data_IF_635530467391
#
_entry.id   IF_635530467391
#
_cell.length_a   1.000
_cell.length_b   1.000
_cell.length_c   1.000
_cell.angle_alpha   90.00
_cell.angle_beta   90.00
_cell.angle_gamma   90.00
#
_symmetry.space_group_name_H-M   'P 1'
#
loop_
_entity.id
_entity.type
_entity.pdbx_description
1 polymer ?
#
# COMPACT_ATOMS: atom_id res chain seq x y z
N UNK A 1 5.50 9.61 6.09
CA UNK A 1 4.93 8.96 7.17
C UNK A 1 5.69 9.16 8.72
N UNK A 2 4.94 9.19 9.76
CA UNK A 2 5.29 9.39 10.96
C UNK A 2 6.40 7.93 11.40
N UNK A 3 6.77 7.88 12.47
CA UNK A 3 7.73 6.51 12.75
C UNK A 3 6.96 6.10 13.67
N UNK A 4 6.92 4.88 13.51
CA UNK A 4 6.59 3.71 14.00
C UNK A 4 4.82 3.57 13.78
N UNK A 5 4.31 4.46 13.01
CA UNK A 5 2.99 4.49 12.67
C UNK A 5 2.59 2.87 12.07
N UNK A 6 1.18 3.08 12.83
CA UNK A 6 0.09 2.12 12.40
C UNK A 6 -0.46 2.03 10.90
N UNK A 7 -0.42 1.09 10.58
CA UNK A 7 -0.58 1.21 8.69
C UNK A 7 -1.66 0.32 8.46
N UNK A 8 -3.09 0.21 7.70
CA UNK A 8 -3.55 -0.17 7.71
C UNK A 8 -4.02 -0.55 6.12
N UNK A 9 -3.08 -1.24 5.60
CA UNK A 9 -3.13 -1.92 4.28
C UNK A 9 -4.99 -2.50 3.55
N UNK A 10 -6.15 -1.70 3.16
CA UNK A 10 -6.90 -2.04 2.36
C UNK A 10 -6.59 -2.63 1.04
N UNK A 11 -7.13 -3.55 0.99
CA UNK A 11 -6.71 -4.04 -0.29
C UNK A 11 -8.27 -5.04 -1.14
N UNK A 12 -8.36 -4.48 -2.34
CA UNK A 12 -9.37 -5.12 -3.18
C UNK A 12 -8.93 -6.37 -3.84
N UNK A 13 -10.05 -7.39 -4.40
CA UNK A 13 -10.03 -8.48 -4.49
C UNK A 13 -9.59 -8.10 -6.52
N UNK A 14 -8.51 -9.00 -6.85
CA UNK A 14 -8.13 -9.13 -8.34
C UNK A 14 -7.82 -10.87 -8.69
N UNK A 15 -7.74 -10.72 -9.88
CA UNK A 15 -7.50 -11.85 -10.34
C UNK A 15 -5.70 -12.12 -11.06
N UNK A 16 -5.19 -12.92 -10.36
CA UNK A 16 -3.78 -13.46 -10.50
C UNK A 16 -3.66 -14.70 -11.62
N UNK A 17 -3.26 -14.25 -12.50
CA UNK A 17 -2.76 -15.10 -13.39
C UNK A 17 -3.93 -16.37 -14.48
N UNK A 18 -5.26 -15.13 -14.67
CA UNK A 18 -6.54 -16.38 -15.07
C UNK A 18 -7.05 -16.82 -14.14
N UNK A 19 -7.26 -16.71 -12.54
CA UNK A 19 -7.38 -17.26 -11.46
C UNK A 19 -8.93 -16.87 -11.07
N UNK A 20 -9.88 -16.84 -10.35
CA UNK A 20 -10.90 -16.26 -9.74
C UNK A 20 -10.45 -15.03 -9.36
N UNK A 21 -11.31 -14.23 -9.15
CA UNK A 21 -11.31 -12.72 -8.57
C UNK A 21 -11.61 -12.69 -7.15
N UNK A 22 -10.47 -12.85 -6.06
CA UNK A 22 -10.46 -13.21 -4.77
C UNK A 22 -9.75 -12.14 -3.65
N UNK A 23 -9.88 -12.00 -2.71
CA UNK A 23 -8.48 -11.41 -1.71
C UNK A 23 -7.86 -12.04 -1.30
N UNK A 24 -6.61 -11.70 -2.09
CA UNK A 24 -5.19 -12.44 -2.28
C UNK A 24 -4.44 -11.58 -1.50
N UNK A 25 -3.66 -12.13 -0.49
CA UNK A 25 -2.25 -11.31 0.14
C UNK A 25 -0.68 -11.33 -0.58
N UNK A 26 -0.87 -12.32 -1.89
CA UNK A 26 0.34 -12.74 -1.99
C UNK A 26 1.14 -11.69 -2.52
N UNK A 27 0.63 -10.63 -3.08
CA UNK A 27 1.42 -9.53 -3.81
C UNK A 27 1.60 -8.30 -2.52
N UNK A 28 1.06 -8.94 -1.22
CA UNK A 28 1.08 -7.51 -0.49
C UNK A 28 2.58 -8.11 0.58
N UNK A 29 2.75 -9.24 0.75
CA UNK A 29 3.95 -9.63 1.02
C UNK A 29 5.22 -8.74 1.98
N UNK A 30 5.53 -8.74 0.08
CA UNK A 30 7.02 -7.50 -0.53
C UNK A 30 6.48 -6.38 0.36
N UNK A 31 5.04 -5.98 0.40
CA UNK A 31 4.67 -4.54 0.80
C UNK A 31 4.92 -4.25 2.17
N UNK A 32 4.18 -5.00 3.17
CA UNK A 32 4.80 -5.57 4.17
C UNK A 32 5.81 -6.09 4.90
N UNK A 33 6.61 -6.90 3.93
CA UNK A 33 7.77 -6.25 4.98
C UNK A 33 8.95 -5.25 4.90
N UNK A 34 8.55 -4.49 3.54
CA UNK A 34 9.50 -3.02 3.53
C UNK A 34 8.62 -2.43 4.94
N UNK A 35 7.75 -2.02 5.08
CA UNK A 35 6.77 -1.06 5.83
C UNK A 35 6.91 -1.91 7.44
N UNK A 36 7.02 -3.46 7.78
CA UNK A 36 7.85 -3.62 9.06
C UNK A 36 8.99 -3.79 9.15
N UNK A 37 10.05 -3.80 8.32
CA UNK A 37 11.10 -3.56 8.41
C UNK A 37 11.54 -1.40 8.91
N UNK A 38 10.89 -0.92 8.62
CA UNK A 38 10.72 0.51 8.89
C UNK A 38 10.36 0.57 10.42
N UNK A 39 9.99 0.10 10.73
CA UNK A 39 9.28 0.13 12.18
C UNK A 39 7.58 0.10 12.62
N UNK A 40 7.05 -0.26 11.19
CA UNK A 40 5.82 0.39 10.97
C UNK A 40 4.56 -1.05 11.37
N UNK A 41 3.53 -1.31 12.43
CA UNK A 41 2.59 -1.88 12.56
C UNK A 41 1.68 -1.99 10.94
N UNK A 42 1.63 -3.19 10.68
CA UNK A 42 0.63 -3.31 9.58
C UNK A 42 -0.18 -4.33 10.07
N UNK A 43 -2.05 -3.94 9.52
CA UNK A 43 -2.72 -4.35 9.29
C UNK A 43 -3.71 -4.32 8.40
N UNK A 44 -4.21 -5.80 8.05
CA UNK A 44 -4.58 -6.10 6.55
C UNK A 44 -6.19 -5.67 6.46
N UNK A 45 -6.58 -5.14 6.19
CA UNK A 45 -8.66 -4.99 5.58
C UNK A 45 -8.53 -5.30 4.11
N UNK A 46 -9.99 -6.55 3.61
CA UNK A 46 -10.40 -6.32 2.59
C UNK A 46 -11.57 -5.01 2.04
N UNK A 47 -11.35 -4.83 1.15
CA UNK A 47 -12.30 -3.85 0.37
C UNK A 47 -13.02 -4.46 -0.80
N UNK A 48 -13.69 -4.02 -1.52
CA UNK A 48 -14.98 -4.59 -2.12
C UNK A 48 -14.17 -4.16 -3.23
N UNK A 49 -13.34 -2.92 -3.83
CA UNK A 49 -12.67 -1.78 -4.64
C UNK A 49 -11.72 -3.15 -5.34
N UNK A 50 -12.39 -3.57 -6.59
CA UNK A 50 -11.11 -4.36 -7.47
C UNK A 50 -9.75 -3.88 -7.86
N UNK A 51 -8.87 -4.60 -7.86
CA UNK A 51 -7.59 -4.03 -7.69
C UNK A 51 -7.12 -3.05 -7.06
N UNK A 52 -7.51 -2.64 -6.50
CA UNK A 52 -6.93 -1.26 -5.38
C UNK A 52 -6.33 -1.90 -4.29
N UNK A 53 -5.50 -1.20 -3.88
CA UNK A 53 -4.79 -1.26 -2.58
C UNK A 53 -4.41 0.43 -1.90
N UNK A 54 -4.61 0.77 -0.68
CA UNK A 54 -5.20 1.75 0.27
C UNK A 54 -3.63 1.97 1.20
N UNK A 55 -3.06 2.64 1.48
CA UNK A 55 -2.15 2.77 2.68
C UNK A 55 -2.67 3.88 3.40
N UNK A 56 -3.74 3.36 4.55
CA UNK A 56 -3.95 4.66 5.69
C UNK A 56 -3.12 4.32 6.94
N UNK A 57 -2.86 5.75 7.36
CA UNK A 57 -2.54 5.94 8.21
C UNK A 57 -2.50 6.82 8.63
N UNK A 58 -3.43 7.19 10.47
CA UNK A 58 -4.27 8.27 11.00
C UNK A 58 -5.25 8.37 10.23
N UNK A 59 -6.30 7.27 9.97
CA UNK A 59 -7.72 7.79 9.12
C UNK A 59 -7.25 7.98 7.73
N UNK A 60 -6.07 8.71 7.40
CA UNK A 60 -6.02 9.29 5.94
C UNK A 60 -5.22 8.49 5.35
N UNK A 61 -5.99 8.04 3.80
CA UNK A 61 -4.99 7.57 2.81
C UNK A 61 -4.05 8.13 2.00
N UNK A 62 -2.89 7.96 2.58
CA UNK A 62 -1.95 8.49 2.20
C UNK A 62 -1.02 8.07 0.84
N UNK A 63 -1.34 6.42 0.35
CA UNK A 63 -1.26 5.93 -1.04
C UNK A 63 -2.16 5.31 -1.65
N UNK A 64 -2.05 4.95 -2.78
CA UNK A 64 -3.23 4.47 -3.63
C UNK A 64 -2.52 3.66 -4.80
N UNK A 65 -2.45 2.63 -5.06
CA UNK A 65 -2.22 1.88 -6.64
C UNK A 65 -3.41 0.82 -6.95
N UNK A 66 -2.47 0.27 -8.09
CA UNK A 66 -3.35 -1.02 -8.34
C UNK A 66 -2.44 -2.40 -8.25
N UNK A 67 -3.35 -3.01 -7.51
CA UNK A 67 -2.57 -4.54 -6.70
C UNK A 67 -1.78 -5.19 -7.89
N UNK A 68 -1.82 -5.10 -9.64
CA UNK A 68 -1.54 -5.46 -10.56
C UNK A 68 0.00 -5.21 -10.77
N UNK A 69 0.03 -3.56 -10.24
CA UNK A 69 1.62 -2.73 -10.47
C UNK A 69 2.41 -2.84 -8.90
N UNK A 70 2.19 -4.06 -8.02
CA UNK A 70 3.02 -4.28 -7.71
C UNK A 70 3.60 -5.42 -8.08
N UNK A 71 5.20 -5.19 -8.38
CA UNK A 71 6.03 -5.72 -8.85
C UNK A 71 7.08 -6.86 -8.10
N UNK A 72 6.91 -8.03 -8.19
CA UNK A 72 7.96 -9.41 -7.32
C UNK A 72 8.80 -8.86 -7.21
N UNK A 73 9.95 -8.22 -6.71
CA UNK A 73 10.68 -7.97 -6.46
C UNK A 73 12.15 -8.09 -7.21
N UNK A 74 12.84 -7.40 -8.19
CA UNK A 74 13.46 -7.51 -8.91
C UNK A 74 15.02 -7.00 -7.46
N UNK A 75 16.45 -7.62 -7.62
CA UNK A 75 16.84 -7.30 -6.91
C UNK A 75 17.44 -6.28 -7.31
N UNK A 76 17.03 -5.15 -7.65
CA UNK A 76 17.47 -3.75 -8.23
C UNK A 76 17.27 -2.62 -7.43
N UNK A 77 18.34 -2.19 -6.27
CA UNK A 77 18.16 -0.32 -5.97
C UNK A 77 16.87 0.48 -6.08
N UNK A 78 16.51 0.66 -5.30
CA UNK A 78 15.15 2.01 -5.56
C UNK A 78 13.84 1.39 -5.82
N UNK A 79 13.28 0.45 -4.66
CA UNK A 79 11.78 1.15 -4.54
C UNK A 79 11.62 2.36 -4.29
N UNK A 80 11.50 3.65 -5.59
CA UNK A 80 11.62 4.96 -5.85
C UNK A 80 10.16 5.13 -4.32
N UNK A 81 10.24 5.22 -3.63
CA UNK A 81 9.14 6.02 -2.56
C UNK A 81 9.72 7.66 -2.92
N UNK A 82 8.44 7.79 -3.89
CA UNK A 82 8.18 9.42 -3.89
C UNK A 82 7.94 9.58 -2.26
N UNK A 83 8.72 10.64 -1.96
CA UNK A 83 9.20 11.15 -0.56
C UNK A 83 7.70 11.93 -0.35
N UNK A 84 7.09 11.60 0.90
CA UNK A 84 5.64 12.22 1.38
C UNK A 84 5.96 13.84 0.86
N UNK A 85 5.68 14.49 -0.19
CA UNK A 85 6.09 15.81 -0.42
C UNK A 85 4.53 16.46 -0.09
N UNK A 86 4.24 17.24 1.04
CA UNK A 86 3.54 17.66 1.19
C UNK A 86 2.72 18.19 0.63
N UNK A 87 1.13 17.56 0.43
CA UNK A 87 0.44 18.43 -0.40
C UNK A 87 -0.05 19.39 0.77
N UNK A 88 0.85 20.87 -0.01
CA UNK A 88 0.60 22.03 0.64
C UNK A 88 -0.85 22.06 -0.23
N UNK A 89 -1.81 22.09 1.14
CA UNK A 89 -3.35 22.55 0.98
C UNK A 89 -2.73 24.16 1.02
N UNK A 90 -2.26 25.01 -0.14
CA UNK A 90 -3.14 26.11 0.32
C UNK A 90 -4.50 26.63 0.53
N UNK A 91 -3.91 26.62 2.11
CA UNK A 91 -4.88 27.17 2.97
C UNK A 91 -5.40 29.11 2.55
N UNK A 92 -5.71 29.89 1.43
CA UNK A 92 -5.80 31.12 1.40
C UNK A 92 -6.81 31.23 2.41
N UNK A 93 -6.61 32.58 3.02
CA UNK A 93 -7.23 33.11 4.75
C UNK A 93 -8.99 33.21 4.10
#
# INVERSE_FOLDING_TARGET
MPKNAEVILRYGPYSAVGLSVEHRTFRLEGLQAVLTKDGHTVFLEKIEDWNVIELMVNEEIVFHCNIKDLEFGKPSNKVSYQPFASRKKTLNF
#
